data_IF_437505577202
#
_entry.id   IF_437505577202
#
_cell.length_a   1.000
_cell.length_b   1.000
_cell.length_c   1.000
_cell.angle_alpha   90.00
_cell.angle_beta   90.00
_cell.angle_gamma   90.00
#
_symmetry.space_group_name_H-M   'P 1'
#
loop_
_entity.id
_entity.type
_entity.pdbx_description
1 polymer ?
#
# COMPACT_ATOMS: atom_id res chain seq x y z
N UNK A 1 28.41 -6.23 26.33
CA UNK A 1 27.39 -6.95 27.20
C UNK A 1 26.00 -6.78 26.32
N UNK A 2 25.38 -7.08 25.64
CA UNK A 2 24.35 -7.28 25.10
C UNK A 2 22.92 -8.00 25.35
N UNK A 3 22.05 -7.23 25.83
CA UNK A 3 20.86 -7.37 26.43
C UNK A 3 20.06 -8.37 25.33
N UNK A 4 20.38 -9.94 26.12
CA UNK A 4 19.19 -10.77 24.71
C UNK A 4 17.94 -10.85 25.42
N UNK A 5 17.22 -10.34 26.33
CA UNK A 5 15.99 -10.00 27.05
C UNK A 5 14.59 -9.70 26.52
N UNK A 6 14.68 -9.77 24.46
CA UNK A 6 13.42 -9.44 23.73
C UNK A 6 13.26 -10.34 23.02
N UNK A 7 13.04 -11.28 23.50
CA UNK A 7 12.41 -12.71 22.23
C UNK A 7 11.66 -13.45 23.21
N UNK A 8 10.60 -12.79 23.88
CA UNK A 8 9.47 -13.49 24.69
C UNK A 8 8.75 -14.17 23.86
N UNK A 9 8.89 -15.99 24.00
CA UNK A 9 8.47 -16.77 23.38
C UNK A 9 6.42 -16.88 23.33
N UNK A 10 5.97 -16.34 23.43
CA UNK A 10 4.16 -15.83 23.23
C UNK A 10 3.73 -16.99 22.42
N UNK A 11 3.04 -17.88 22.98
CA UNK A 11 2.53 -19.04 22.74
C UNK A 11 0.97 -18.74 21.92
N UNK A 12 1.11 -19.43 20.60
CA UNK A 12 -0.28 -19.10 20.09
C UNK A 12 -1.18 -19.54 20.60
N UNK A 13 -1.98 -18.00 21.28
CA UNK A 13 -3.59 -18.13 21.15
C UNK A 13 -3.92 -17.57 19.70
N UNK A 14 -4.62 -18.34 18.99
CA UNK A 14 -5.25 -17.91 17.92
C UNK A 14 -5.95 -16.57 17.60
N UNK A 15 -5.42 -15.71 18.19
CA UNK A 15 -5.83 -14.57 17.98
C UNK A 15 -4.38 -14.38 16.18
N UNK A 16 -5.73 -14.15 15.38
CA UNK A 16 -4.40 -13.74 13.90
C UNK A 16 -4.19 -12.26 14.43
N UNK A 17 -2.61 -12.42 13.94
CA UNK A 17 -2.09 -11.40 14.34
C UNK A 17 -2.10 -10.36 13.23
N UNK A 18 -2.85 -9.31 13.09
CA UNK A 18 -3.13 -8.80 12.23
C UNK A 18 -1.61 -7.47 11.53
N UNK A 19 -1.18 -8.36 10.86
CA UNK A 19 0.01 -7.63 10.29
C UNK A 19 -0.25 -6.60 9.90
N UNK A 20 0.62 -4.98 10.58
CA UNK A 20 0.59 -3.76 10.21
C UNK A 20 0.53 -3.47 8.66
N UNK A 21 -0.37 -2.66 7.87
CA UNK A 21 -0.63 -2.30 6.34
C UNK A 21 -0.48 -1.09 6.41
N UNK A 22 -0.01 -0.48 4.98
CA UNK A 22 -0.82 0.82 4.41
C UNK A 22 -0.28 0.93 2.69
N UNK A 23 -1.31 1.75 2.07
CA UNK A 23 -1.36 1.98 1.05
C UNK A 23 -0.94 3.18 0.82
N UNK A 24 -0.06 3.26 -0.07
CA UNK A 24 0.35 4.73 -0.96
C UNK A 24 -0.63 4.81 -1.79
N UNK A 25 -0.74 5.96 -2.27
CA UNK A 25 -1.70 6.55 -3.25
C UNK A 25 -1.19 7.93 -3.65
N UNK A 26 -1.51 8.56 -5.09
CA UNK A 26 -1.98 9.71 -5.30
C UNK A 26 -3.03 10.44 -5.64
N UNK A 27 -2.94 11.64 -5.79
CA UNK A 27 -4.43 12.47 -6.56
C UNK A 27 -3.97 12.48 -7.89
N UNK A 28 -3.06 11.57 -8.17
CA UNK A 28 -3.17 11.72 -10.12
C UNK A 28 -1.60 10.98 -10.42
N UNK A 29 -1.40 10.49 -11.64
CA UNK A 29 -0.58 9.64 -12.25
C UNK A 29 0.90 10.47 -12.32
N UNK A 30 1.67 10.40 -11.73
CA UNK A 30 3.21 11.11 -12.11
C UNK A 30 3.36 11.89 -10.60
N UNK A 31 2.57 11.74 -9.52
CA UNK A 31 2.81 12.33 -8.86
C UNK A 31 3.83 11.89 -7.21
N UNK A 32 4.69 10.53 -8.18
CA UNK A 32 5.85 10.63 -7.30
C UNK A 32 5.88 9.11 -6.67
N UNK A 33 4.55 8.62 -6.46
CA UNK A 33 3.94 7.34 -5.59
C UNK A 33 5.57 6.61 -5.61
N UNK A 34 5.76 6.31 -6.73
CA UNK A 34 6.72 4.83 -6.71
C UNK A 34 8.03 5.16 -5.90
N UNK A 35 8.61 6.51 -6.35
CA UNK A 35 9.71 7.01 -5.37
C UNK A 35 9.26 6.78 -4.37
N UNK A 36 8.86 7.72 -3.39
CA UNK A 36 8.27 7.80 -2.27
C UNK A 36 7.83 6.24 -1.74
N UNK A 37 7.30 5.37 -2.19
CA UNK A 37 7.31 3.71 -2.01
C UNK A 37 8.46 3.09 -1.85
N UNK A 38 9.37 3.35 -2.52
CA UNK A 38 10.88 2.63 -2.59
C UNK A 38 11.65 3.42 -1.12
N UNK A 39 11.30 4.38 -1.48
CA UNK A 39 11.82 5.25 0.43
C UNK A 39 11.16 4.87 0.76
N UNK A 40 10.29 4.53 1.56
CA UNK A 40 9.84 3.84 3.06
C UNK A 40 9.91 2.85 2.77
N UNK A 41 10.12 1.55 1.83
CA UNK A 41 10.09 0.20 2.14
C UNK A 41 11.60 -0.06 2.35
N UNK A 42 12.46 1.14 1.63
CA UNK A 42 14.03 1.10 1.92
C UNK A 42 14.46 1.35 3.08
N UNK A 43 13.82 2.49 4.12
CA UNK A 43 13.67 3.15 5.03
C UNK A 43 13.55 1.76 6.57
N UNK A 44 12.50 1.19 5.88
CA UNK A 44 11.94 -0.03 7.08
C UNK A 44 12.51 -0.72 7.33
N UNK A 45 13.27 -1.49 5.61
CA UNK A 45 14.38 -2.82 5.56
C UNK A 45 16.12 -1.96 6.93
N UNK A 46 15.78 -1.05 6.24
CA UNK A 46 16.86 -0.49 7.06
C UNK A 46 16.92 -0.25 8.78
N UNK A 47 15.94 -0.41 9.30
CA UNK A 47 15.11 -0.32 10.48
C UNK A 47 15.25 -1.59 11.12
N UNK A 48 15.67 -2.90 9.82
CA UNK A 48 15.55 -4.41 10.28
C UNK A 48 13.88 -4.95 10.32
N UNK A 49 13.15 -4.28 9.93
CA UNK A 49 11.74 -4.52 9.39
C UNK A 49 11.48 -5.13 8.37
N UNK A 50 10.92 -6.48 8.02
CA UNK A 50 10.66 -7.42 7.11
C UNK A 50 9.33 -6.85 6.40
N UNK A 51 8.99 -6.39 5.04
CA UNK A 51 8.70 -6.05 4.56
C UNK A 51 7.38 -6.96 3.19
N UNK A 52 6.52 -7.06 3.10
CA UNK A 52 5.66 -7.78 2.15
C UNK A 52 5.38 -6.87 1.31
N UNK A 53 5.55 -6.62 -0.03
CA UNK A 53 5.40 -5.37 -1.18
C UNK A 53 4.07 -5.84 -2.12
N UNK A 54 3.82 -4.72 -2.35
CA UNK A 54 2.50 -5.38 -2.91
C UNK A 54 2.27 -3.87 -3.98
N UNK A 55 1.44 -4.32 -5.03
CA UNK A 55 1.45 -3.41 -6.54
C UNK A 55 -0.06 -3.62 -6.74
N UNK A 56 -0.67 -2.41 -6.28
CA UNK A 56 -2.08 -2.60 -7.12
C UNK A 56 -1.85 -2.33 -8.95
N UNK A 57 -2.80 -3.28 -9.75
CA UNK A 57 -3.22 -3.93 -10.73
C UNK A 57 -1.73 -4.61 -11.23
N UNK A 58 -2.06 -4.74 -12.46
CA UNK A 58 -0.97 -5.67 -13.61
C UNK A 58 0.46 -5.05 -13.97
N UNK A 59 1.08 -4.41 -13.02
CA UNK A 59 2.22 -3.60 -12.90
C UNK A 59 3.69 -5.09 -12.83
N UNK A 60 4.11 -4.56 -14.04
CA UNK A 60 5.67 -5.27 -13.76
C UNK A 60 7.03 -4.74 -13.07
N UNK A 61 6.67 -3.19 -13.35
CA UNK A 61 7.77 -2.74 -13.31
C UNK A 61 8.35 -2.26 -12.09
N UNK A 62 7.36 -1.84 -11.02
CA UNK A 62 7.57 -1.52 -10.03
C UNK A 62 7.70 -2.95 -9.31
N UNK A 63 7.08 -3.64 -9.24
CA UNK A 63 7.66 -5.12 -8.42
C UNK A 63 9.10 -5.62 -8.97
N UNK A 64 9.02 -5.33 -9.94
CA UNK A 64 10.93 -6.01 -10.19
C UNK A 64 12.07 -4.98 -9.60
N UNK A 65 11.47 -3.50 -9.57
CA UNK A 65 12.58 -3.02 -9.19
C UNK A 65 12.66 -2.99 -7.38
N UNK A 66 11.55 -3.15 -6.81
CA UNK A 66 11.45 -3.52 -5.08
C UNK A 66 12.18 -5.27 -5.09
N UNK A 67 12.12 -5.93 -6.19
CA UNK A 67 12.86 -7.26 -5.69
C UNK A 67 14.15 -6.77 -6.49
N UNK A 68 14.81 -6.38 -7.51
CA UNK A 68 15.88 -6.38 -7.77
C UNK A 68 16.78 -4.97 -7.34
N UNK A 69 16.26 -4.08 -6.88
CA UNK A 69 17.11 -2.82 -6.46
C UNK A 69 16.82 -2.78 -4.81
N UNK A 70 15.91 -3.40 -4.34
CA UNK A 70 15.18 -2.93 -2.58
C UNK A 70 15.56 -4.37 -2.17
N UNK A 71 15.97 -5.47 -2.66
CA UNK A 71 15.87 -7.00 -2.56
C UNK A 71 14.32 -7.46 -1.47
N UNK A 72 13.35 -6.71 -1.70
CA UNK A 72 11.83 -6.50 -1.16
C UNK A 72 10.89 -7.46 -1.98
N UNK A 73 11.00 -8.94 -1.85
CA UNK A 73 9.79 -9.73 -2.74
C UNK A 73 8.33 -8.63 -2.96
N UNK A 74 7.75 -8.42 -4.32
CA UNK A 74 6.84 -7.77 -3.97
C UNK A 74 5.75 -8.32 -5.40
N UNK A 75 3.97 -8.19 -5.21
CA UNK A 75 3.09 -9.24 -5.61
C UNK A 75 2.29 -8.16 -5.92
N UNK A 76 1.45 -8.71 -7.26
CA UNK A 76 0.51 -7.79 -7.88
C UNK A 76 -0.59 -8.20 -6.94
N UNK A 77 -1.95 -7.16 -6.98
CA UNK A 77 -3.04 -7.25 -6.17
C UNK A 77 -3.95 -6.06 -7.41
N UNK A 78 -4.44 -7.45 -8.13
CA UNK A 78 -5.37 -6.96 -9.35
C UNK A 78 -7.00 -7.19 -9.05
N UNK A 79 -7.61 -6.13 -8.36
CA UNK A 79 -9.15 -6.00 -8.38
C UNK A 79 -9.84 -6.03 -9.63
N UNK A 80 -9.18 -6.06 -10.89
CA UNK A 80 -10.41 -5.85 -11.99
C UNK A 80 -10.44 -7.53 -12.60
N UNK A 81 -9.24 -8.43 -12.31
CA UNK A 81 -8.93 -9.38 -12.84
C UNK A 81 -9.66 -10.48 -11.44
N UNK A 82 -9.54 -10.20 -10.59
CA UNK A 82 -9.67 -11.01 -8.81
C UNK A 82 -11.04 -10.33 -8.69
N UNK A 83 -11.67 -11.39 -7.88
CA UNK A 83 -12.62 -11.15 -6.74
C UNK A 83 -12.33 -10.63 -5.53
N UNK A 84 -12.66 -9.70 -4.66
CA UNK A 84 -12.70 -9.43 -3.59
C UNK A 84 -12.21 -10.60 -2.83
N UNK A 85 -12.92 -11.89 -2.99
CA UNK A 85 -12.37 -13.16 -1.70
C UNK A 85 -10.91 -13.49 -2.02
N UNK A 86 -10.64 -13.56 -3.86
CA UNK A 86 -9.49 -13.83 -4.39
C UNK A 86 -8.38 -13.03 -4.12
N UNK A 87 -8.46 -11.62 -3.80
CA UNK A 87 -7.76 -10.59 -3.72
C UNK A 87 -7.11 -10.91 -1.81
N UNK A 88 -8.48 -11.19 -1.12
CA UNK A 88 -8.13 -11.30 0.01
C UNK A 88 -7.11 -12.13 0.90
N UNK A 89 -7.36 -13.45 -0.01
CA UNK A 89 -6.62 -14.84 -0.07
C UNK A 89 -5.07 -14.43 -0.13
N UNK A 90 -4.88 -13.79 -1.66
CA UNK A 90 -3.65 -13.24 -1.90
C UNK A 90 -2.90 -12.84 -1.19
N UNK A 91 -3.66 -11.59 -0.79
CA UNK A 91 -2.71 -10.74 -0.09
C UNK A 91 -2.43 -11.54 1.25
N UNK A 92 -3.20 -12.19 1.93
CA UNK A 92 -3.27 -13.50 2.99
C UNK A 92 -1.93 -14.25 3.18
N UNK A 93 -1.93 -14.48 2.51
CA UNK A 93 -0.49 -15.33 1.77
C UNK A 93 0.43 -14.92 2.20
N UNK A 94 0.97 -13.56 2.01
CA UNK A 94 2.10 -13.23 1.57
C UNK A 94 2.29 -12.41 2.82
N UNK A 95 1.18 -12.43 3.80
CA UNK A 95 2.03 -12.14 5.40
C UNK A 95 2.80 -12.53 6.46
N UNK A 96 2.56 -14.14 6.58
CA UNK A 96 3.17 -14.78 7.46
C UNK A 96 4.93 -14.68 7.25
N UNK A 97 5.05 -13.84 8.57
CA UNK A 97 6.61 -13.96 9.00
C UNK A 97 6.97 -12.48 8.11
N UNK A 98 6.21 -11.70 7.81
CA UNK A 98 6.58 -10.40 7.54
C UNK A 98 6.27 -9.34 8.81
N UNK A 99 6.70 -7.90 9.26
CA UNK A 99 6.59 -6.92 10.47
C UNK A 99 5.36 -6.13 9.71
N UNK A 100 5.22 -5.81 8.55
CA UNK A 100 4.46 -5.12 8.07
C UNK A 100 4.26 -5.24 6.48
N UNK A 101 3.08 -4.61 5.93
CA UNK A 101 2.49 -4.83 4.38
C UNK A 101 2.58 -3.21 4.26
N UNK A 102 3.24 -2.58 3.01
CA UNK A 102 3.48 -1.89 1.84
C UNK A 102 2.68 -2.30 0.90
N UNK A 103 1.48 -1.61 0.60
CA UNK A 103 1.21 -1.49 -1.03
C UNK A 103 1.47 -0.33 -1.92
N UNK A 104 1.63 -0.25 -3.19
CA UNK A 104 1.47 0.66 -3.53
C UNK A 104 0.39 0.87 -4.55
N UNK A 105 -0.23 2.20 -5.18
CA UNK A 105 -1.30 2.20 -5.78
C UNK A 105 -0.82 2.78 -7.28
N UNK A 106 -2.30 2.78 -7.84
CA UNK A 106 -2.13 2.82 -9.32
C UNK A 106 -2.58 4.05 -10.02
N UNK A 107 -2.17 4.24 -10.89
CA UNK A 107 -3.00 5.84 -10.86
C UNK A 107 -2.95 6.78 -10.01
N UNK A 108 -4.05 7.55 -10.55
CA UNK A 108 -5.02 8.31 -9.01
C UNK A 108 -5.47 7.39 -8.60
N UNK A 109 -6.12 7.97 -7.14
CA UNK A 109 -6.61 7.08 -6.06
C UNK A 109 -8.18 6.70 -6.48
N UNK A 110 -8.54 7.49 -6.75
CA UNK A 110 -9.99 6.85 -7.62
C UNK A 110 -10.16 6.38 -9.28
N UNK A 111 -8.90 6.51 -9.57
CA UNK A 111 -8.98 5.83 -11.05
C UNK A 111 -8.86 4.30 -11.32
N UNK A 112 -9.68 4.35 -11.69
CA UNK A 112 -10.13 3.01 -12.03
C UNK A 112 -10.09 2.32 -13.55
N UNK A 113 -11.14 2.05 -13.46
CA UNK A 113 -11.71 1.11 -15.50
C UNK A 113 -12.05 2.38 -15.77
N UNK A 114 -11.55 2.79 -16.90
CA UNK A 114 -11.37 3.65 -18.25
C UNK A 114 -11.74 4.86 -17.53
N UNK A 115 -10.60 5.00 -16.43
CA UNK A 115 -11.10 6.55 -15.73
C UNK A 115 -12.21 6.93 -14.74
N UNK A 116 -13.23 6.37 -15.19
CA UNK A 116 -14.69 6.62 -14.88
C UNK A 116 -15.65 6.13 -13.69
N UNK A 117 -14.54 4.90 -13.43
CA UNK A 117 -15.33 3.38 -12.91
C UNK A 117 -14.78 3.30 -11.27
N UNK A 118 -14.60 2.94 -10.18
CA UNK A 118 -13.92 2.74 -8.91
C UNK A 118 -13.04 1.22 -9.06
N UNK A 119 -14.01 0.33 -10.01
CA UNK A 119 -13.69 -1.27 -9.98
C UNK A 119 -11.52 -0.55 -10.77
N UNK A 120 -11.09 -1.67 -10.64
CA UNK A 120 -9.20 -1.89 -10.53
C UNK A 120 -8.94 -0.67 -9.83
N UNK A 121 -9.47 0.36 -9.08
CA UNK A 121 -8.99 1.83 -8.23
C UNK A 121 -8.16 1.46 -7.15
N UNK A 122 -7.09 2.03 -7.04
CA UNK A 122 -6.76 2.19 -5.63
C UNK A 122 -7.16 2.03 -4.71
N UNK A 123 -8.46 2.88 -4.75
CA UNK A 123 -9.36 3.14 -3.83
C UNK A 123 -10.45 1.91 -3.90
N UNK A 124 -10.44 0.55 -4.55
CA UNK A 124 -11.41 -0.09 -4.56
C UNK A 124 -10.42 -1.56 -4.34
N UNK A 125 -8.78 -1.70 -3.91
CA UNK A 125 -8.47 -2.24 -3.10
C UNK A 125 -8.09 -1.94 -2.27
N UNK A 126 -8.01 -1.03 -1.12
CA UNK A 126 -8.11 -0.09 -0.30
C UNK A 126 -9.35 -0.96 0.45
N UNK A 127 -10.30 -0.63 -0.05
CA UNK A 127 -11.34 -1.09 0.60
C UNK A 127 -11.74 -2.73 0.85
N UNK A 128 -11.33 -3.16 -0.38
CA UNK A 128 -11.28 -4.85 -0.42
C UNK A 128 -10.57 -5.48 0.70
N UNK A 129 -9.01 -5.04 1.37
CA UNK A 129 -8.48 -5.05 2.35
C UNK A 129 -8.95 -4.63 3.67
N UNK A 130 -9.35 -3.22 3.73
CA UNK A 130 -9.65 -2.74 4.75
C UNK A 130 -8.24 -1.84 4.82
N UNK A 131 -7.80 -1.37 4.17
CA UNK A 131 -6.00 -1.08 4.33
C UNK A 131 -5.98 0.56 5.01
N UNK A 132 -4.93 1.75 5.76
CA UNK A 132 -5.50 3.02 5.30
C UNK A 132 -4.55 3.47 4.39
N UNK A 133 -4.78 4.34 4.15
CA UNK A 133 -4.34 4.81 2.46
C UNK A 133 -3.21 6.49 3.09
N UNK A 134 -2.68 6.42 2.42
CA UNK A 134 -1.47 7.36 2.62
C UNK A 134 -1.33 8.21 1.24
N UNK A 135 -2.18 9.42 1.41
CA UNK A 135 -2.48 10.18 0.11
C UNK A 135 -1.50 11.21 -0.36
N UNK A 136 -0.77 10.83 -1.07
CA UNK A 136 0.71 11.53 -2.11
C UNK A 136 -0.37 12.87 -2.60
N UNK A 137 0.25 14.47 -2.50
CA UNK A 137 -0.11 15.22 -3.71
C UNK A 137 0.88 16.14 -3.75
N UNK A 138 0.77 15.99 -5.31
CA UNK A 138 1.90 16.50 -5.65
C UNK A 138 1.17 18.22 -5.96
N UNK A 139 1.80 19.31 -4.85
CA UNK A 139 1.42 20.52 -5.21
C UNK A 139 2.20 21.05 -5.98
N UNK A 140 3.51 21.22 -6.50
CA UNK A 140 4.17 21.99 -7.41
C UNK A 140 3.29 23.21 -8.31
N UNK A 141 3.71 24.53 -8.01
CA UNK A 141 2.83 25.58 -8.66
C UNK A 141 1.10 26.06 -7.60
N UNK A 142 1.08 25.05 -6.64
CA UNK A 142 -0.22 25.44 -5.83
C UNK A 142 0.48 25.71 -4.41
N UNK A 143 -0.42 26.93 -4.04
CA UNK A 143 -0.73 27.72 -2.95
C UNK A 143 -1.42 27.31 -2.65
N UNK A 144 -2.50 27.93 -1.62
CA UNK A 144 -3.67 27.72 -0.71
C UNK A 144 -4.88 26.54 -2.01
N UNK A 145 -4.62 26.77 -2.63
CA UNK A 145 -5.73 25.95 -3.82
C UNK A 145 -5.15 24.30 -3.54
N UNK A 146 -4.35 24.15 -2.73
CA UNK A 146 -4.03 22.73 -2.52
C UNK A 146 -5.02 21.83 -1.23
N UNK A 147 -5.71 23.09 -0.69
CA UNK A 147 -6.21 22.73 0.57
C UNK A 147 -7.78 22.09 -0.05
N UNK A 148 -8.73 23.08 -0.84
CA UNK A 148 -9.35 22.26 -1.69
C UNK A 148 -9.23 21.23 -2.36
N UNK A 149 -8.31 20.69 -3.16
CA UNK A 149 -8.14 19.73 -3.55
C UNK A 149 -7.95 18.49 -2.78
N UNK A 150 -7.23 18.78 -1.41
CA UNK A 150 -7.06 17.42 -0.16
C UNK A 150 -8.40 17.68 0.42
N UNK A 151 -9.18 18.34 0.36
CA UNK A 151 -10.60 18.23 1.10
C UNK A 151 -11.66 17.34 0.73
N UNK A 152 -11.08 17.62 -0.95
CA UNK A 152 -12.84 17.23 -2.17
C UNK A 152 -11.83 15.48 -1.89
N UNK A 153 -10.31 15.05 -2.12
CA UNK A 153 -10.16 14.11 -1.43
C UNK A 153 -11.00 13.19 -0.32
N UNK A 154 -10.92 13.91 0.69
CA UNK A 154 -10.92 13.27 2.28
C UNK A 154 -12.77 13.29 2.12
N UNK A 155 -13.31 14.41 1.58
CA UNK A 155 -14.89 14.30 1.50
C UNK A 155 -15.06 13.15 0.65
N UNK A 156 -14.73 12.63 -0.41
CA UNK A 156 -15.47 11.72 -1.19
C UNK A 156 -14.81 10.13 -0.87
N UNK A 157 -13.87 10.26 0.42
CA UNK A 157 -13.54 8.59 1.11
C UNK A 157 -14.69 8.48 1.94
N UNK A 158 -15.71 7.89 1.79
CA UNK A 158 -16.82 7.24 2.16
C UNK A 158 -16.51 6.40 3.27
N UNK A 159 -15.54 5.83 3.08
CA UNK A 159 -14.48 4.53 4.55
C UNK A 159 -13.94 5.23 5.58
N UNK A 160 -13.66 6.44 5.23
CA UNK A 160 -12.63 6.99 6.05
C UNK A 160 -10.85 6.39 5.95
N UNK A 161 -10.71 5.99 5.00
CA UNK A 161 -9.16 5.18 4.90
C UNK A 161 -8.13 6.46 4.45
N UNK A 162 -8.24 7.60 4.51
CA UNK A 162 -7.59 8.99 3.75
C UNK A 162 -6.52 8.83 5.22
#
# INVERSE_FOLDING_TARGET
MTDSRLRGNEKNDGSCVKVPRILLTATSSGSGKTMITCGILKALKNRGLDCAAFKCGPDYIDPMFHEQVLKIPSKNLDTFFSDASQIQALYEMELPGHDIAVLEGVMGLYDGLGGIREEGSSYHLAKTLDVPIILVVDARGMGKSVIPLIAGFLQYDEKKLI
#
